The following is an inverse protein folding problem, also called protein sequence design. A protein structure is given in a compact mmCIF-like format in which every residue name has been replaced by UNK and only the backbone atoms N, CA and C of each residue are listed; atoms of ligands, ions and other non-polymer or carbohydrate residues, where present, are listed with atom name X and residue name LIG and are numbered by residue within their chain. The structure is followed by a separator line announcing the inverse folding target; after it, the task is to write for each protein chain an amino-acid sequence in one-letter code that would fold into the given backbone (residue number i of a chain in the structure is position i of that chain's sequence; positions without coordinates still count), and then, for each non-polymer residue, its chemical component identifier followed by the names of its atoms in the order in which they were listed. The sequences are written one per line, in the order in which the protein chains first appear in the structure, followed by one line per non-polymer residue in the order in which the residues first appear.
data_IF_275965446062
#
_entry.id   IF_275965446062
#
_cell.length_a   1.000
_cell.length_b   1.000
_cell.length_c   1.000
_cell.angle_alpha   90.00
_cell.angle_beta   90.00
_cell.angle_gamma   90.00
#
_symmetry.space_group_name_H-M   'P 1'
#
loop_
_entity.id
_entity.type
_entity.pdbx_description
1 polymer ?
#
# COMPACT_ATOMS: atom_id res chain seq x y z
N UNK A 1 -57.15 -3.06 34.07
CA UNK A 1 -56.20 -4.29 34.66
C UNK A 1 -55.31 -3.86 33.89
N UNK A 2 -53.60 -3.85 34.69
CA UNK A 2 -52.87 -4.40 35.63
C UNK A 2 -52.21 -5.70 35.30
N UNK A 3 -51.17 -5.97 35.29
CA UNK A 3 -49.91 -5.24 35.42
C UNK A 3 -48.71 -6.05 34.22
N UNK A 4 -47.74 -5.64 33.94
CA UNK A 4 -46.93 -6.21 34.00
C UNK A 4 -45.74 -4.60 32.45
N UNK A 5 -46.40 -3.80 32.96
CA UNK A 5 -45.41 -2.45 32.19
C UNK A 5 -44.41 -2.31 34.08
N UNK A 6 -43.39 -2.73 34.19
CA UNK A 6 -42.26 -2.59 34.65
C UNK A 6 -41.38 -3.35 35.33
N UNK A 7 -40.59 -4.13 34.35
CA UNK A 7 -39.19 -4.63 34.30
C UNK A 7 -38.36 -4.49 33.21
N UNK A 8 -38.84 -4.23 31.98
CA UNK A 8 -37.90 -4.70 31.23
C UNK A 8 -36.88 -2.91 30.50
N UNK A 9 -36.72 -2.24 30.62
CA UNK A 9 -36.17 -1.03 30.51
C UNK A 9 -35.29 -0.33 31.63
N UNK A 10 -34.44 -1.56 32.10
CA UNK A 10 -33.63 -0.91 32.96
C UNK A 10 -32.29 -1.83 32.77
N UNK A 11 -31.78 -2.90 31.97
CA UNK A 11 -30.60 -3.60 31.30
C UNK A 11 -30.01 -2.87 30.47
N UNK A 12 -30.29 -1.66 29.71
CA UNK A 12 -29.91 -1.24 28.82
C UNK A 12 -28.34 -0.17 28.55
N UNK A 13 -27.79 0.08 30.03
CA UNK A 13 -26.72 0.61 30.05
C UNK A 13 -25.79 -0.30 31.02
N UNK A 14 -24.70 -0.23 30.78
CA UNK A 14 -23.41 -1.05 30.85
C UNK A 14 -23.08 -2.59 29.95
N UNK A 15 -23.01 -2.41 29.05
CA UNK A 15 -22.41 -2.96 27.95
C UNK A 15 -21.97 -2.28 26.81
N UNK A 16 -20.21 -1.38 27.61
CA UNK A 16 -19.57 -1.01 26.51
C UNK A 16 -18.89 -1.94 25.94
N UNK A 17 -18.94 -2.14 24.61
CA UNK A 17 -18.51 -2.81 23.79
C UNK A 17 -17.09 -2.18 23.81
N UNK A 18 -15.69 -2.94 24.31
CA UNK A 18 -14.31 -2.82 24.48
C UNK A 18 -13.99 -3.25 22.80
N UNK A 19 -14.28 -2.36 21.97
CA UNK A 19 -13.76 -2.51 20.85
C UNK A 19 -12.13 -2.42 20.77
N UNK A 20 -11.69 -3.75 20.65
CA UNK A 20 -9.87 -3.51 20.44
C UNK A 20 -9.77 -3.11 19.72
N UNK A 21 -8.97 -1.70 20.25
CA UNK A 21 -7.91 -0.65 19.39
C UNK A 21 -7.01 -1.54 18.98
N UNK A 22 -6.39 -2.02 18.23
CA UNK A 22 -4.80 -1.88 17.70
C UNK A 22 -3.72 -0.94 17.57
N UNK A 23 -4.32 0.41 17.88
CA UNK A 23 -3.63 1.50 17.93
C UNK A 23 -3.96 2.07 19.52
N UNK A 24 -3.00 1.21 20.95
CA UNK A 24 -3.28 2.22 21.78
C UNK A 24 -2.15 3.20 22.12
N UNK A 25 -2.29 4.31 21.90
CA UNK A 25 -1.28 5.20 21.85
C UNK A 25 -1.69 5.99 23.19
N UNK A 26 -1.99 6.19 24.44
CA UNK A 26 -2.26 6.56 25.52
C UNK A 26 -1.59 7.83 25.84
N UNK A 27 -1.50 8.78 24.85
CA UNK A 27 -0.35 9.94 24.80
C UNK A 27 -0.33 10.81 25.89
N UNK A 28 -1.57 10.91 26.93
CA UNK A 28 -1.78 11.79 27.93
C UNK A 28 -1.28 11.28 29.37
N UNK A 29 -1.24 9.57 29.41
CA UNK A 29 -0.72 8.37 30.00
C UNK A 29 0.42 8.17 30.93
N UNK A 30 1.28 8.63 29.86
CA UNK A 30 2.30 7.68 29.50
C UNK A 30 3.38 8.80 30.53
N UNK A 31 2.81 10.09 31.06
CA UNK A 31 3.48 11.03 31.75
C UNK A 31 4.11 10.72 33.11
N UNK A 32 3.19 9.89 33.41
CA UNK A 32 3.77 9.08 34.89
C UNK A 32 4.38 7.69 35.22
N UNK A 33 4.71 7.16 33.80
CA UNK A 33 4.74 5.99 34.02
C UNK A 33 6.31 5.64 34.17
N UNK A 34 6.51 5.25 35.35
CA UNK A 34 8.16 4.70 35.66
C UNK A 34 8.44 3.48 35.09
N UNK A 35 8.96 3.55 33.72
CA UNK A 35 9.76 2.15 33.06
C UNK A 35 10.82 1.67 33.90
N UNK A 36 10.90 0.05 34.23
CA UNK A 36 12.33 -0.42 34.47
C UNK A 36 13.47 -0.11 33.41
N UNK A 37 14.49 -0.21 34.54
CA UNK A 37 16.12 -0.18 33.65
C UNK A 37 15.59 -0.89 32.62
N UNK A 38 16.28 -0.09 31.87
CA UNK A 38 16.46 -0.75 30.29
C UNK A 38 17.72 -2.54 30.41
N UNK A 39 17.87 -3.12 29.71
CA UNK A 39 18.35 -3.90 29.72
C UNK A 39 19.98 -3.86 28.43
N UNK A 40 20.73 -3.78 28.89
CA UNK A 40 21.70 -3.45 27.47
C UNK A 40 22.39 -4.00 26.42
N UNK A 41 21.40 -5.47 26.33
CA UNK A 41 21.40 -6.34 25.62
C UNK A 41 20.82 -5.84 23.73
N UNK A 42 20.45 -4.49 24.18
CA UNK A 42 19.41 -3.60 23.16
C UNK A 42 19.65 -2.31 22.89
N UNK A 43 21.03 -2.25 23.37
CA UNK A 43 21.23 -0.50 23.56
C UNK A 43 22.87 -0.56 22.68
N UNK A 44 23.39 -1.96 22.71
CA UNK A 44 24.85 -1.70 21.67
C UNK A 44 23.79 -2.95 20.69
N UNK A 45 23.95 -2.94 19.24
CA UNK A 45 24.19 -4.26 17.98
C UNK A 45 25.46 -4.41 17.72
N UNK A 46 25.94 -5.14 18.29
CA UNK A 46 26.88 -6.18 18.04
C UNK A 46 27.17 -7.77 17.86
N UNK A 47 28.05 -8.03 17.89
CA UNK A 47 28.11 -9.82 17.54
C UNK A 47 27.50 -10.70 18.46
N UNK A 48 27.49 -9.87 19.96
CA UNK A 48 26.90 -10.62 21.08
C UNK A 48 25.70 -9.82 21.79
N UNK A 49 25.52 -8.98 21.70
CA UNK A 49 24.63 -7.55 22.16
C UNK A 49 23.66 -7.85 20.48
N UNK A 50 22.05 -8.29 20.43
CA UNK A 50 21.59 -7.74 19.24
C UNK A 50 20.31 -8.07 19.66
N UNK A 51 19.42 -7.13 20.16
CA UNK A 51 18.02 -7.14 20.29
C UNK A 51 17.08 -6.12 19.64
N UNK A 52 15.94 -6.00 19.92
CA UNK A 52 14.86 -4.74 19.65
C UNK A 52 14.39 -4.44 20.54
N UNK A 53 14.21 -2.81 20.63
CA UNK A 53 13.07 -2.12 21.64
C UNK A 53 11.55 -2.39 20.51
N UNK A 54 10.53 -3.07 21.43
CA UNK A 54 9.17 -2.72 21.57
C UNK A 54 8.59 -2.18 22.19
N UNK A 55 7.37 -1.63 21.62
CA UNK A 55 6.56 -1.37 22.91
C UNK A 55 6.14 -2.37 23.95
N UNK A 56 6.04 -2.36 25.15
CA UNK A 56 5.39 -2.69 26.37
C UNK A 56 4.17 -3.13 25.79
N UNK A 57 3.88 -4.67 25.90
CA UNK A 57 2.31 -4.79 26.16
C UNK A 57 1.53 -4.80 27.43
N UNK A 58 2.20 -3.88 27.92
CA UNK A 58 1.41 -3.27 29.67
C UNK A 58 0.68 -2.86 29.29
N UNK A 59 -0.07 -1.80 29.53
CA UNK A 59 -0.90 -0.65 29.89
C UNK A 59 -0.71 0.64 28.95
N UNK A 60 -1.16 0.45 27.86
CA UNK A 60 -1.07 2.08 26.96
C UNK A 60 0.51 2.21 26.38
N UNK A 61 1.24 1.38 26.30
CA UNK A 61 2.40 0.74 25.26
C UNK A 61 3.80 2.18 25.62
N UNK A 62 3.74 2.13 26.75
CA UNK A 62 4.42 3.27 27.44
C UNK A 62 5.88 3.16 28.05
N UNK A 63 6.20 2.23 28.10
CA UNK A 63 7.62 1.92 27.83
C UNK A 63 8.25 1.20 26.82
N UNK A 64 9.64 0.86 27.08
CA UNK A 64 10.34 -0.20 25.97
C UNK A 64 10.95 -1.28 26.44
N UNK A 65 10.46 -2.47 25.59
CA UNK A 65 10.57 -3.56 26.15
C UNK A 65 11.94 -4.28 25.36
N UNK A 66 13.08 -4.65 25.86
CA UNK A 66 14.54 -5.43 25.11
C UNK A 66 13.71 -6.57 24.33
N UNK A 67 13.98 -7.10 23.38
CA UNK A 67 13.37 -8.24 23.28
C UNK A 67 15.03 -9.03 22.58
N UNK A 68 15.78 -9.97 22.93
CA UNK A 68 16.90 -10.48 22.50
C UNK A 68 16.81 -11.56 21.48
N UNK A 69 17.46 -11.71 20.29
CA UNK A 69 17.13 -12.19 19.01
C UNK A 69 17.89 -13.73 20.07
N UNK A 70 17.19 -14.85 18.90
CA UNK A 70 17.47 -16.15 18.95
C UNK A 70 18.28 -16.39 17.74
N UNK A 71 19.43 -17.33 17.75
CA UNK A 71 20.04 -17.76 16.46
C UNK A 71 19.37 -18.96 16.06
N UNK A 72 19.51 -19.29 15.00
CA UNK A 72 19.50 -20.45 14.40
C UNK A 72 19.38 -21.82 14.94
N UNK A 73 18.54 -22.59 14.83
CA UNK A 73 18.56 -23.64 15.78
C UNK A 73 18.08 -23.43 17.40
N UNK A 74 18.22 -22.49 17.71
CA UNK A 74 17.91 -22.14 19.00
C UNK A 74 16.06 -22.17 19.28
N UNK A 75 15.78 -22.91 20.62
CA UNK A 75 14.28 -22.94 21.16
C UNK A 75 13.44 -21.79 21.05
N UNK A 76 12.70 -22.24 20.67
CA UNK A 76 11.50 -20.98 20.32
C UNK A 76 10.26 -21.42 21.25
N UNK A 77 9.76 -20.41 21.14
CA UNK A 77 7.85 -20.71 21.44
C UNK A 77 6.83 -19.90 20.97
N UNK A 78 5.53 -20.51 20.35
CA UNK A 78 4.73 -19.78 19.32
C UNK A 78 4.03 -18.73 20.15
N UNK A 79 4.79 -18.91 21.72
CA UNK A 79 3.42 -17.76 22.20
C UNK A 79 2.32 -18.80 23.38
N UNK A 80 2.17 -18.42 24.35
CA UNK A 80 0.93 -19.26 24.97
C UNK A 80 0.14 -18.07 25.66
N UNK A 81 -1.29 -18.46 25.45
CA UNK A 81 -2.44 -17.87 25.79
C UNK A 81 -2.28 -17.08 27.44
N UNK A 82 -1.21 -17.30 28.18
CA UNK A 82 -1.18 -17.45 29.49
C UNK A 82 -0.89 -16.05 29.42
N UNK A 83 -0.36 -15.04 28.74
CA UNK A 83 0.40 -14.03 28.92
C UNK A 83 1.82 -13.44 29.23
N UNK A 84 2.67 -14.70 28.99
CA UNK A 84 3.96 -14.81 29.82
C UNK A 84 4.71 -13.83 28.70
N UNK A 85 5.88 -13.01 29.69
CA UNK A 85 6.41 -11.93 29.42
C UNK A 85 7.67 -12.44 28.70
N UNK A 86 7.35 -12.87 27.11
CA UNK A 86 8.21 -13.07 25.84
C UNK A 86 9.44 -12.24 25.77
N UNK A 87 10.74 -12.40 26.42
CA UNK A 87 11.67 -11.35 26.59
C UNK A 87 12.51 -12.07 25.29
N UNK A 88 12.23 -13.13 24.39
CA UNK A 88 13.21 -13.97 23.37
C UNK A 88 12.66 -13.73 21.92
N UNK A 89 13.10 -13.25 20.88
CA UNK A 89 12.09 -13.38 19.47
C UNK A 89 13.21 -14.34 18.92
N UNK A 90 13.17 -14.61 17.65
CA UNK A 90 14.05 -15.09 16.68
C UNK A 90 14.65 -13.99 15.96
N UNK A 91 15.82 -14.10 15.54
CA UNK A 91 16.40 -13.40 15.04
C UNK A 91 15.79 -12.76 13.55
N UNK A 92 15.93 -11.76 12.60
CA UNK A 92 15.66 -11.09 11.51
C UNK A 92 15.74 -12.14 10.23
N UNK A 93 14.90 -12.70 9.57
CA UNK A 93 14.85 -13.57 8.80
C UNK A 93 14.62 -15.27 9.69
N UNK A 94 14.18 -15.33 10.80
CA UNK A 94 13.74 -16.42 11.33
C UNK A 94 12.71 -16.27 11.61
N UNK A 95 11.79 -17.80 11.29
CA UNK A 95 10.59 -18.21 12.03
C UNK A 95 10.63 -19.62 13.00
N UNK A 96 9.51 -19.22 13.80
CA UNK A 96 10.20 -20.44 15.07
C UNK A 96 9.46 -21.50 14.05
N UNK A 97 9.87 -22.18 14.26
CA UNK A 97 8.90 -23.49 13.25
C UNK A 97 9.23 -24.56 14.27
N UNK A 98 8.22 -25.72 14.71
CA UNK A 98 8.63 -26.58 15.41
C UNK A 98 9.51 -26.56 16.66
N UNK A 99 9.50 -25.20 16.98
CA UNK A 99 10.03 -25.30 18.84
C UNK A 99 11.24 -24.36 18.67
N UNK A 100 11.75 -24.57 17.11
CA UNK A 100 12.96 -24.01 16.90
C UNK A 100 13.27 -22.74 16.14
N UNK A 101 13.93 -21.99 16.19
CA UNK A 101 14.38 -20.92 14.92
C UNK A 101 14.94 -21.02 13.53
N UNK A 102 14.46 -21.28 12.74
CA UNK A 102 14.84 -21.88 11.24
C UNK A 102 14.23 -20.40 10.03
N UNK A 103 15.46 -20.74 9.15
CA UNK A 103 14.91 -20.01 8.14
C UNK A 103 13.68 -19.26 7.50
N UNK A 104 13.10 -18.30 7.26
CA UNK A 104 11.63 -18.11 7.26
C UNK A 104 12.11 -18.47 5.39
N UNK A 105 10.73 -19.21 4.80
CA UNK A 105 10.47 -19.85 3.63
C UNK A 105 9.29 -19.14 3.07
N UNK A 106 9.53 -17.02 3.08
CA UNK A 106 8.46 -16.63 2.66
C UNK A 106 8.92 -15.84 1.28
N UNK A 107 8.07 -15.64 0.70
CA UNK A 107 8.41 -15.22 -1.17
C UNK A 107 9.11 -13.80 -0.63
N UNK A 108 9.36 -12.99 0.08
CA UNK A 108 9.65 -11.72 0.35
C UNK A 108 11.68 -12.31 1.00
N UNK A 109 11.51 -13.25 1.58
CA UNK A 109 12.93 -13.65 2.54
C UNK A 109 13.62 -14.29 1.53
N UNK A 110 13.48 -15.25 0.53
CA UNK A 110 13.52 -16.13 0.13
C UNK A 110 14.11 -15.23 -1.52
N UNK A 111 13.94 -14.08 -1.86
CA UNK A 111 14.53 -13.14 -2.73
C UNK A 111 15.11 -12.20 -2.31
N UNK A 112 15.13 -12.07 -0.88
CA UNK A 112 16.42 -11.37 -0.31
C UNK A 112 17.59 -11.53 -0.05
N UNK A 113 17.45 -12.95 0.68
CA UNK A 113 18.06 -13.98 0.53
C UNK A 113 19.28 -14.08 -0.54
N UNK A 114 18.57 -14.00 -1.69
CA UNK A 114 18.79 -14.71 -3.05
C UNK A 114 19.96 -13.19 -3.63
N UNK A 115 19.14 -12.00 -3.26
CA UNK A 115 19.90 -10.91 -3.25
C UNK A 115 21.12 -10.56 -2.53
N UNK A 116 21.22 -11.25 -1.26
CA UNK A 116 22.84 -10.70 -0.82
C UNK A 116 23.39 -11.75 -1.04
N UNK A 117 23.02 -12.79 -1.27
CA UNK A 117 23.91 -13.56 -1.98
C UNK A 117 24.86 -13.56 -3.05
N UNK A 118 23.80 -12.95 -4.14
CA UNK A 118 24.43 -12.34 -5.34
C UNK A 118 25.27 -10.93 -5.12
N UNK A 119 24.96 -10.35 -4.23
CA UNK A 119 25.42 -9.16 -4.10
C UNK A 119 27.57 -9.49 -3.12
N UNK A 120 26.99 -10.55 -2.69
CA UNK A 120 28.84 -11.35 -1.97
C UNK A 120 29.44 -11.89 -3.61
N UNK A 121 28.92 -12.38 -4.30
CA UNK A 121 29.50 -12.64 -5.65
C UNK A 121 29.80 -11.53 -6.32
N UNK A 122 29.30 -10.23 -6.41
CA UNK A 122 29.49 -9.46 -7.25
C UNK A 122 28.40 -8.94 -8.42
N UNK A 123 27.37 -10.63 -8.61
CA UNK A 123 26.50 -10.08 -9.84
C UNK A 123 24.94 -9.47 -9.80
N UNK A 124 25.22 -8.49 -8.77
CA UNK A 124 23.77 -7.50 -8.43
C UNK A 124 23.49 -6.79 -9.83
N UNK A 125 23.06 -6.09 -10.32
CA UNK A 125 22.30 -5.32 -11.33
C UNK A 125 22.72 -3.88 -10.57
N UNK A 126 23.27 -2.70 -11.40
CA UNK A 126 23.45 -1.56 -10.89
C UNK A 126 22.51 -0.50 -10.16
N UNK A 127 20.97 -1.24 -10.53
CA UNK A 127 19.79 -0.67 -10.84
C UNK A 127 18.88 -1.45 -9.98
N UNK A 128 19.38 -2.69 -9.52
CA UNK A 128 18.47 -3.95 -9.00
C UNK A 128 18.78 -3.67 -7.49
N UNK A 129 17.08 -3.50 -6.78
CA UNK A 129 16.98 -3.08 -5.44
C UNK A 129 16.92 -4.57 -4.53
N UNK A 130 16.77 -4.20 -3.60
CA UNK A 130 17.04 -5.45 -2.61
C UNK A 130 15.48 -4.94 -2.05
N UNK A 131 14.85 -6.50 -1.86
CA UNK A 131 13.15 -6.03 -1.37
C UNK A 131 13.68 -6.22 0.10
N UNK A 132 12.29 -4.89 0.56
CA UNK A 132 12.32 -5.09 1.69
C UNK A 132 11.42 -5.85 2.90
N UNK A 133 11.40 -6.33 3.42
CA UNK A 133 11.06 -7.45 4.03
C UNK A 133 9.99 -7.20 5.37
N UNK A 134 9.07 -7.39 6.40
CA UNK A 134 8.75 -6.75 7.37
C UNK A 134 9.08 -8.14 8.16
N UNK A 135 9.26 -8.14 9.91
CA UNK A 135 9.46 -9.18 10.95
C UNK A 135 8.69 -10.23 10.14
N UNK A 136 7.59 -10.55 9.74
CA UNK A 136 6.79 -11.87 9.28
C UNK A 136 6.86 -12.72 8.33
N UNK A 137 8.07 -11.31 7.25
CA UNK A 137 8.21 -11.98 5.94
C UNK A 137 7.74 -11.40 4.67
N UNK A 138 6.54 -10.74 4.91
CA UNK A 138 6.16 -10.45 4.06
C UNK A 138 6.36 -9.32 3.24
N UNK A 139 6.11 -8.48 2.44
CA UNK A 139 7.07 -7.31 1.38
C UNK A 139 6.56 -6.30 2.71
N UNK A 140 7.50 -5.11 2.58
CA UNK A 140 7.27 -3.71 2.94
C UNK A 140 5.92 -2.91 2.10
N UNK A 141 5.54 -1.68 2.91
CA UNK A 141 4.65 -1.17 1.64
C UNK A 141 4.88 -0.79 -0.03
N UNK A 142 6.06 -0.45 -0.29
CA UNK A 142 6.30 0.13 -1.40
C UNK A 142 7.71 -0.72 -1.64
N UNK A 143 7.72 -0.12 -3.05
CA UNK A 143 9.10 -0.48 -4.11
C UNK A 143 9.29 0.78 -4.78
N UNK A 144 10.50 0.95 -5.07
CA UNK A 144 11.14 2.16 -5.36
C UNK A 144 12.22 2.13 -6.37
N UNK A 145 11.85 2.50 -7.81
CA UNK A 145 13.02 2.43 -8.96
C UNK A 145 13.92 3.37 -9.12
N UNK A 146 15.36 3.31 -8.60
CA UNK A 146 16.09 4.36 -8.82
C UNK A 146 16.09 5.28 -9.34
N UNK A 147 16.28 6.40 -9.10
CA UNK A 147 15.99 7.62 -9.63
C UNK A 147 14.46 7.86 -10.70
N UNK A 148 13.40 6.94 -10.71
CA UNK A 148 12.66 7.38 -11.42
C UNK A 148 11.11 7.28 -10.65
N UNK A 149 10.40 6.23 -9.68
CA UNK A 149 9.61 6.44 -9.18
C UNK A 149 9.06 5.73 -8.18
N UNK A 150 8.23 5.52 -6.88
CA UNK A 150 8.04 4.69 -5.84
C UNK A 150 6.49 4.37 -6.47
N UNK A 151 6.02 2.83 -5.46
CA UNK A 151 5.12 2.85 -5.77
C UNK A 151 4.74 1.47 -4.39
N UNK A 152 3.49 1.75 -4.54
CA UNK A 152 2.80 0.57 -3.27
C UNK A 152 2.62 -0.99 -3.52
N UNK A 153 2.72 -1.81 -2.94
CA UNK A 153 2.79 -3.15 -2.96
C UNK A 153 1.78 -3.87 -1.76
N UNK A 154 1.24 -4.87 -1.98
CA UNK A 154 0.78 -6.07 -1.43
C UNK A 154 1.30 -6.62 -0.19
N UNK A 155 0.88 -7.27 0.16
CA UNK A 155 1.76 -8.07 1.53
C UNK A 155 2.80 -9.15 0.47
N UNK A 156 2.03 -9.60 -0.78
CA UNK A 156 2.94 -10.82 -1.79
C UNK A 156 3.79 -9.76 -2.41
N UNK A 157 3.89 -8.54 -2.57
CA UNK A 157 4.57 -7.81 -3.58
C UNK A 157 4.45 -7.30 -5.01
N UNK A 158 3.09 -7.67 -5.08
CA UNK A 158 2.53 -7.02 -6.32
C UNK A 158 1.94 -6.32 -6.07
N UNK A 159 2.55 -5.04 -7.09
CA UNK A 159 2.07 -3.39 -7.20
C UNK A 159 0.62 -3.33 -7.04
N UNK A 160 0.48 -2.20 -6.37
CA UNK A 160 -0.86 -2.07 -6.02
C UNK A 160 -1.50 -0.69 -6.49
N UNK A 161 -2.61 0.29 -6.08
CA UNK A 161 -2.59 1.35 -6.26
C UNK A 161 -1.60 2.50 -5.46
N UNK A 162 -1.24 3.76 -5.74
CA UNK A 162 0.02 4.54 -5.14
C UNK A 162 0.67 4.64 -6.33
N UNK A 163 1.38 5.55 -6.78
CA UNK A 163 2.41 5.87 -7.20
C UNK A 163 2.96 7.74 -7.04
N UNK A 164 4.07 7.48 -6.77
CA UNK A 164 5.07 8.51 -6.16
C UNK A 164 6.13 9.33 -6.94
N UNK A 165 6.41 10.01 -7.09
CA UNK A 165 7.97 10.51 -7.44
C UNK A 165 9.04 9.59 -6.72
N UNK A 166 10.16 9.56 -7.00
CA UNK A 166 11.24 9.30 -6.65
C UNK A 166 11.49 9.86 -5.36
N UNK A 167 11.72 9.61 -4.02
CA UNK A 167 12.28 10.37 -2.94
C UNK A 167 12.96 8.93 -2.17
N UNK A 168 14.06 9.64 -1.36
CA UNK A 168 14.85 9.01 -0.69
C UNK A 168 14.85 8.70 0.62
N UNK A 169 13.36 8.94 0.72
CA UNK A 169 13.16 9.14 2.45
C UNK A 169 11.66 7.87 2.31
N UNK A 170 11.40 6.81 1.68
CA UNK A 170 10.19 6.76 1.20
C UNK A 170 9.26 5.66 2.58
N UNK A 171 10.05 5.30 3.50
CA UNK A 171 9.90 4.71 4.61
C UNK A 171 8.76 5.79 5.78
N UNK A 172 8.95 6.99 5.40
CA UNK A 172 8.30 8.06 6.28
C UNK A 172 7.09 8.90 4.89
N UNK A 173 7.21 8.29 3.85
CA UNK A 173 6.57 9.32 3.14
C UNK A 173 5.52 8.10 2.30
N UNK A 174 5.95 7.03 2.44
CA UNK A 174 5.01 5.74 1.72
C UNK A 174 4.23 4.77 2.34
N UNK A 175 3.74 5.33 3.29
CA UNK A 175 3.08 4.29 4.29
C UNK A 175 1.62 2.86 3.22
N UNK A 176 1.35 3.67 2.13
CA UNK A 176 0.77 2.85 0.99
C UNK A 176 -0.68 2.25 2.55
N UNK A 177 -1.07 2.14 2.94
CA UNK A 177 -1.67 2.09 4.24
C UNK A 177 -3.44 2.14 3.81
N UNK A 178 -3.60 3.14 2.93
CA UNK A 178 -5.13 2.92 2.27
C UNK A 178 -5.11 2.27 1.30
N UNK A 179 -4.29 1.96 0.28
CA UNK A 179 -3.99 0.80 -1.00
C UNK A 179 -3.77 -0.13 -0.46
N UNK A 180 -3.15 -0.72 0.47
CA UNK A 180 -3.13 -2.32 1.19
C UNK A 180 -4.56 -2.23 1.82
N UNK A 181 -5.09 -1.40 2.75
CA UNK A 181 -7.10 -1.72 3.24
C UNK A 181 -7.56 -1.93 2.36
N UNK A 182 -7.34 -1.14 0.79
CA UNK A 182 -8.82 -1.15 -0.12
C UNK A 182 -8.33 -2.65 -0.95
N UNK A 183 -6.97 -2.85 -0.83
CA UNK A 183 -6.65 -4.28 -1.75
C UNK A 183 -6.98 -5.30 -0.91
N UNK A 184 -6.96 -5.53 0.70
CA UNK A 184 -7.49 -6.16 1.40
C UNK A 184 -9.07 -6.46 1.50
N UNK A 185 -9.45 -4.96 1.38
CA UNK A 185 -11.08 -5.02 1.37
C UNK A 185 -11.41 -5.85 -0.01
N UNK A 186 -10.79 -5.84 -1.21
CA UNK A 186 -11.33 -6.15 -2.56
C UNK A 186 -11.03 -8.09 -2.35
N UNK A 187 -10.56 -8.71 -1.43
CA UNK A 187 -10.29 -10.05 -1.09
C UNK A 187 -12.08 -10.29 -0.49
N UNK A 188 -12.12 -9.48 -0.08
CA UNK A 188 -14.08 -10.03 0.61
C UNK A 188 -14.48 -9.39 -0.32
N UNK A 189 -14.62 -8.53 -1.04
CA UNK A 189 -15.93 -7.79 -1.73
C UNK A 189 -15.66 -7.79 -3.42
N UNK A 190 -16.11 -8.23 -4.05
CA UNK A 190 -16.16 -8.56 -5.40
C UNK A 190 -15.42 -7.38 -6.29
N UNK A 191 -16.79 -6.22 -5.57
CA UNK A 191 -16.25 -4.53 -6.30
C UNK A 191 -16.92 -3.55 -5.36
N UNK A 192 -16.35 -2.41 -5.38
CA UNK A 192 -16.43 -1.38 -4.56
C UNK A 192 -16.23 -0.39 -5.53
N UNK A 193 -17.61 0.40 -5.19
CA UNK A 193 -18.28 1.82 -6.12
C UNK A 193 -16.85 2.93 -5.90
N UNK A 194 -16.28 3.74 -6.27
CA UNK A 194 -16.00 5.10 -5.71
C UNK A 194 -16.01 5.84 -4.66
N UNK A 195 -17.65 5.51 -4.40
CA UNK A 195 -18.06 6.66 -3.48
C UNK A 195 -18.76 5.28 -2.06
N UNK A 196 -17.85 3.99 -2.23
CA UNK A 196 -18.09 3.36 -1.05
C UNK A 196 -17.26 3.16 -0.71
N UNK A 197 -15.54 3.22 -0.58
CA UNK A 197 -14.27 3.69 0.00
C UNK A 197 -13.69 4.06 0.56
N UNK A 198 -12.87 4.16 1.41
CA UNK A 198 -11.79 5.20 1.73
C UNK A 198 -11.03 6.06 0.19
N UNK A 199 -11.04 7.28 0.22
CA UNK A 199 -10.04 7.30 -0.64
C UNK A 199 -8.28 7.69 0.06
N UNK A 200 -7.21 7.27 -1.36
CA UNK A 200 -6.20 7.21 -0.85
C UNK A 200 -5.80 8.96 -1.81
N UNK A 201 -4.82 9.02 -1.11
CA UNK A 201 -3.86 10.13 -1.93
C UNK A 201 -2.79 9.26 -2.79
N UNK A 202 -2.48 9.88 -3.83
CA UNK A 202 -1.70 9.65 -5.27
C UNK A 202 -0.30 8.54 -4.95
N UNK A 203 -0.15 8.65 -3.60
CA UNK A 203 1.16 7.85 -3.10
C UNK A 203 0.62 7.21 -2.62
N UNK A 204 -0.71 6.23 -2.38
CA UNK A 204 -1.31 5.35 -1.47
C UNK A 204 -1.58 5.32 -0.10
N UNK A 205 -1.37 6.22 0.42
CA UNK A 205 -1.41 7.29 2.23
C UNK A 205 -3.28 7.23 1.85
N UNK A 206 -3.64 7.74 2.82
CA UNK A 206 -5.26 8.29 3.19
C UNK A 206 -5.20 9.70 2.92
N UNK A 207 -6.20 9.84 1.92
CA UNK A 207 -6.30 11.29 1.85
C UNK A 207 -7.03 11.41 3.46
N UNK A 208 -6.54 12.84 3.55
CA UNK A 208 -6.52 13.47 5.21
C UNK A 208 -8.24 13.95 5.48
N UNK A 209 -8.75 13.98 4.16
CA UNK A 209 -10.53 14.53 4.66
C UNK A 209 -11.08 13.16 3.70
N UNK A 210 -11.66 12.35 4.72
CA UNK A 210 -12.61 11.03 4.10
C UNK A 210 -14.10 11.50 4.51
N UNK A 211 -14.87 11.38 3.04
CA UNK A 211 -16.53 11.29 2.63
C UNK A 211 -16.95 9.97 2.52
N UNK A 212 -17.44 9.22 3.29
CA UNK A 212 -18.66 8.24 2.64
C UNK A 212 -20.16 8.62 2.48
N UNK A 213 -20.54 8.09 1.34
CA UNK A 213 -21.90 9.52 1.27
C UNK A 213 -21.90 10.70 1.74
N UNK A 214 -22.05 11.19 2.71
CA UNK A 214 -22.67 12.31 3.02
C UNK A 214 -21.81 12.96 4.48
N UNK A 215 -21.66 12.39 5.24
CA UNK A 215 -20.49 12.14 6.21
C UNK A 215 -18.81 12.23 5.96
N UNK A 216 -18.93 13.43 6.43
CA UNK A 216 -17.08 13.74 6.12
C UNK A 216 -16.69 13.93 7.21
N UNK A 217 -15.18 13.82 7.47
CA UNK A 217 -14.44 13.47 8.95
C UNK A 217 -13.07 13.83 8.27
N UNK A 218 -12.14 13.80 9.48
CA UNK A 218 -10.59 14.36 9.59
C UNK A 218 -9.73 13.13 9.84
N UNK A 219 -9.01 12.67 9.06
CA UNK A 219 -8.51 11.11 9.42
C UNK A 219 -6.74 11.03 9.50
N UNK A 220 -5.82 10.59 9.92
CA UNK A 220 -4.47 10.58 10.12
C UNK A 220 -4.10 10.04 8.75
N UNK A 221 -3.09 10.52 7.94
CA UNK A 221 -2.48 10.21 6.85
C UNK A 221 -2.14 8.72 6.88
N UNK A 222 -1.72 8.24 7.50
CA UNK A 222 -0.73 7.17 7.94
C UNK A 222 -1.38 5.56 7.83
N UNK A 223 -2.25 5.47 8.99
CA UNK A 223 -3.37 4.83 9.15
C UNK A 223 -4.79 4.98 9.23
N UNK A 224 -5.06 6.08 8.48
CA UNK A 224 -6.73 6.15 8.67
C UNK A 224 -7.50 6.11 9.73
N UNK A 225 -6.78 6.12 11.04
CA UNK A 225 -7.54 6.67 12.02
C UNK A 225 -8.10 8.24 12.21
N UNK A 226 -9.44 8.68 12.99
CA UNK A 226 -9.67 9.83 12.98
C UNK A 226 -9.34 10.35 14.21
N UNK A 227 -8.84 11.64 13.48
CA UNK A 227 -8.58 12.77 14.25
C UNK A 227 -9.14 12.55 15.99
N UNK A 228 -8.50 13.02 16.82
CA UNK A 228 -8.75 13.36 18.45
C UNK A 228 -10.07 13.95 18.21
N UNK A 229 -11.30 14.17 18.61
CA UNK A 229 -12.76 14.19 18.19
C UNK A 229 -13.33 14.91 16.94
N UNK A 230 -12.58 14.01 16.06
CA UNK A 230 -12.98 14.33 14.56
C UNK A 230 -14.51 14.64 14.63
N UNK A 231 -14.78 15.99 14.13
CA UNK A 231 -15.89 16.33 13.73
C UNK A 231 -16.17 15.60 12.43
N UNK A 232 -17.70 15.68 12.53
CA UNK A 232 -18.12 14.72 10.98
C UNK A 232 -19.64 16.01 10.49
N UNK A 233 -18.88 16.24 9.68
CA UNK A 233 -19.53 17.44 8.45
C UNK A 233 -20.86 16.63 7.25
N UNK A 234 -21.07 17.38 6.52
CA UNK A 234 -21.72 17.17 5.57
C UNK A 234 -20.50 17.21 4.25
N UNK A 235 -20.62 16.56 3.35
CA UNK A 235 -20.14 16.98 1.87
C UNK A 235 -19.96 18.55 1.31
N UNK A 236 -21.55 18.87 1.70
CA UNK A 236 -21.08 20.89 1.22
C UNK A 236 -20.97 21.52 2.42
N UNK A 237 -20.29 20.76 3.45
CA UNK A 237 -19.42 21.70 4.95
C UNK A 237 -18.15 21.16 4.93
N UNK A 238 -17.60 20.78 3.76
CA UNK A 238 -16.10 19.89 4.37
C UNK A 238 -15.18 20.92 4.01
N UNK A 239 -15.65 22.60 3.60
CA UNK A 239 -14.93 23.75 4.12
C UNK A 239 -14.24 24.21 5.39
N UNK A 240 -15.16 23.41 6.37
CA UNK A 240 -15.47 23.78 7.44
C UNK A 240 -14.91 22.90 8.57
N UNK A 241 -14.36 21.55 7.78
CA UNK A 241 -13.08 20.49 8.12
C UNK A 241 -11.80 21.66 8.81
N UNK A 242 -11.07 21.04 9.72
CA UNK A 242 -9.55 21.70 9.29
C UNK A 242 -9.12 21.36 8.62
N UNK A 243 -9.21 20.11 8.25
CA UNK A 243 -8.48 19.59 7.26
C UNK A 243 -8.74 19.31 5.72
N UNK A 244 -9.80 20.32 5.66
CA UNK A 244 -9.74 20.31 3.99
C UNK A 244 -8.90 21.64 3.67
N UNK A 245 -8.17 21.44 2.31
CA UNK A 245 -6.93 22.12 1.64
C UNK A 245 -7.93 22.39 0.50
N UNK A 246 -8.31 23.41 0.08
CA UNK A 246 -8.57 24.01 -1.25
C UNK A 246 -7.48 23.45 -2.15
N UNK A 247 -6.17 23.67 -2.37
CA UNK A 247 -5.33 23.01 -3.53
C UNK A 247 -5.48 21.46 -3.77
N UNK A 248 -5.38 20.84 -2.65
CA UNK A 248 -5.69 19.06 -3.12
C UNK A 248 -7.32 19.17 -3.30
N UNK A 249 -8.33 19.69 -2.66
CA UNK A 249 -9.44 19.36 -2.99
C UNK A 249 -10.47 21.01 -3.66
N UNK A 250 -10.11 21.70 -4.91
CA UNK A 250 -10.55 22.71 -5.71
C UNK A 250 -11.74 22.31 -5.76
N UNK A 251 -12.70 21.66 -6.32
CA UNK A 251 -13.68 21.56 -6.40
C UNK A 251 -14.90 20.57 -5.49
N UNK A 252 -14.28 20.67 -4.45
CA UNK A 252 -15.10 19.60 -3.94
C UNK A 252 -13.60 18.28 -3.28
N UNK A 253 -15.14 17.47 -3.08
CA UNK A 253 -14.17 16.14 -2.49
C UNK A 253 -14.29 15.61 -3.55
N UNK A 254 -15.54 15.24 -4.47
CA UNK A 254 -15.13 14.35 -5.90
C UNK A 254 -14.52 14.69 -7.08
N UNK A 255 -13.26 14.01 -7.19
CA UNK A 255 -12.58 14.76 -8.42
C UNK A 255 -12.93 14.18 -9.52
N UNK A 256 -12.87 14.27 -10.98
CA UNK A 256 -13.51 14.52 -12.21
C UNK A 256 -13.74 13.50 -12.76
N UNK A 257 -12.98 11.97 -12.31
CA UNK A 257 -13.72 10.83 -12.36
C UNK A 257 -14.71 10.24 -12.07
N UNK A 258 -14.44 10.35 -10.46
CA UNK A 258 -15.68 9.91 -9.24
C UNK A 258 -16.76 11.32 -10.17
N UNK A 259 -17.04 12.06 -10.50
CA UNK A 259 -17.97 12.99 -10.27
C UNK A 259 -18.93 12.24 -11.45
N UNK A 260 -17.81 12.19 -12.45
CA UNK A 260 -18.82 11.42 -14.38
C UNK A 260 -18.90 10.05 -14.01
N UNK A 261 -18.50 9.17 -13.15
CA UNK A 261 -18.75 7.70 -12.39
C UNK A 261 -20.43 8.44 -11.84
N UNK A 262 -20.60 9.11 -10.91
CA UNK A 262 -21.76 9.55 -10.19
C UNK A 262 -22.44 10.10 -11.10
N UNK A 263 -22.74 10.57 -11.80
CA UNK A 263 -23.50 11.16 -12.56
C UNK A 263 -23.95 10.26 -13.79
N UNK A 264 -22.83 9.19 -14.27
CA UNK A 264 -23.78 7.98 -15.23
C UNK A 264 -24.42 7.13 -14.45
N UNK A 265 -23.73 6.65 -13.12
CA UNK A 265 -25.05 5.91 -11.46
C UNK A 265 -26.16 6.52 -11.37
N UNK A 266 -26.20 7.72 -11.23
CA UNK A 266 -27.42 8.43 -10.90
C UNK A 266 -28.40 8.39 -12.53
N UNK A 267 -28.20 9.09 -13.48
CA UNK A 267 -28.91 8.40 -15.22
C UNK A 267 -29.00 6.94 -14.84
N UNK A 268 -28.33 5.81 -14.56
CA UNK A 268 -28.38 4.67 -14.50
C UNK A 268 -30.01 4.62 -13.37
N UNK A 269 -29.42 5.19 -12.24
CA UNK A 269 -30.97 4.73 -11.36
C UNK A 269 -32.14 5.33 -12.14
N UNK A 270 -31.95 6.77 -12.48
CA UNK A 270 -33.19 7.41 -13.13
C UNK A 270 -34.19 6.14 -14.49
N UNK A 271 -33.30 6.02 -15.17
CA UNK A 271 -33.69 4.45 -15.85
C UNK A 271 -34.55 4.05 -15.50
N UNK A 272 -33.96 3.57 -14.66
CA UNK A 272 -34.46 2.31 -13.67
C UNK A 272 -35.75 2.58 -13.17
N UNK A 273 -35.47 3.53 -12.18
CA UNK A 273 -36.96 4.32 -11.81
C UNK A 273 -38.08 4.24 -12.87
N UNK A 274 -37.92 5.26 -14.11
CA UNK A 274 -38.45 4.94 -15.38
C UNK A 274 -38.91 3.48 -15.97
N UNK A 275 -38.57 2.58 -15.35
CA UNK A 275 -38.90 1.19 -15.56
C UNK A 275 -38.27 0.73 -16.84
N UNK A 276 -37.21 1.21 -17.32
CA UNK A 276 -36.69 0.73 -18.19
C UNK A 276 -35.49 -0.14 -17.79
N UNK A 277 -35.27 -1.46 -18.20
CA UNK A 277 -34.89 -2.48 -17.71
C UNK A 277 -33.01 -2.75 -18.90
N UNK A 278 -33.52 -2.28 -19.80
CA UNK A 278 -32.13 -2.85 -20.83
C UNK A 278 -31.61 -1.22 -20.99
N UNK A 279 -30.29 -0.82 -20.41
CA UNK A 279 -29.84 0.34 -20.84
C UNK A 279 -28.54 0.09 -21.37
N UNK A 280 -28.41 0.45 -22.44
CA UNK A 280 -27.12 -0.23 -23.66
C UNK A 280 -26.16 0.56 -23.82
N UNK A 281 -26.22 2.00 -23.02
CA UNK A 281 -25.03 2.87 -24.15
C UNK A 281 -24.58 3.83 -22.39
N UNK A 282 -24.79 3.27 -20.96
CA UNK A 282 -24.06 4.22 -19.83
C UNK A 282 -22.53 3.69 -20.00
N UNK A 283 -21.26 4.75 -20.34
CA UNK A 283 -20.48 4.58 -19.76
C UNK A 283 -19.62 4.64 -18.85
N UNK A 284 -19.01 3.87 -17.74
CA UNK A 284 -18.41 4.22 -16.80
C UNK A 284 -16.67 4.39 -16.70
N UNK A 285 -16.47 5.77 -16.49
CA UNK A 285 -14.80 5.18 -16.44
C UNK A 285 -14.31 4.89 -15.10
N UNK A 286 -13.48 4.08 -15.49
CA UNK A 286 -12.14 3.42 -14.26
C UNK A 286 -11.95 4.59 -13.60
N UNK A 287 -11.90 4.51 -12.40
CA UNK A 287 -11.47 5.53 -11.68
C UNK A 287 -10.37 4.87 -10.74
N UNK A 288 -9.32 5.57 -10.22
CA UNK A 288 -8.67 5.48 -9.42
C UNK A 288 -9.01 5.83 -8.09
N UNK A 289 -7.99 4.70 -7.20
CA UNK A 289 -8.29 5.62 -5.18
C UNK A 289 -8.01 6.97 -4.66
N UNK A 290 -7.77 7.68 -5.56
CA UNK A 290 -7.50 8.93 -5.39
C UNK A 290 -8.77 9.92 -5.78
N UNK A 291 -9.48 9.18 -6.57
CA UNK A 291 -10.37 9.92 -7.72
C UNK A 291 -10.04 10.24 -9.33
N UNK A 292 -8.81 9.99 -9.01
CA UNK A 292 -8.18 10.41 -10.72
C UNK A 292 -8.75 8.97 -11.65
N UNK A 293 -8.51 9.56 -12.83
CA UNK A 293 -8.76 8.19 -13.95
C UNK A 293 -7.57 7.11 -13.55
N UNK A 294 -8.39 5.99 -13.76
CA UNK A 294 -7.32 4.88 -13.43
C UNK A 294 -6.45 4.78 -15.19
N UNK A 295 -5.20 4.25 -14.71
CA UNK A 295 -4.28 3.87 -16.17
C UNK A 295 -4.47 3.77 -17.17
N UNK A 296 -5.96 2.45 -17.32
CA UNK A 296 -6.07 1.83 -18.40
C UNK A 296 -7.51 2.23 -18.57
N UNK A 297 -8.19 3.03 -19.08
CA UNK A 297 -9.53 3.07 -19.67
C UNK A 297 -9.91 1.76 -20.89
N UNK A 298 -11.10 1.47 -20.87
CA UNK A 298 -11.36 0.46 -21.71
C UNK A 298 -13.39 1.07 -22.36
N UNK A 299 -13.27 0.69 -23.17
CA UNK A 299 -14.00 0.73 -24.30
C UNK A 299 -14.23 -0.48 -25.05
N UNK A 300 -15.69 -0.88 -26.08
CA UNK A 300 -15.68 -1.86 -26.93
C UNK A 300 -15.03 -2.23 -27.80
N UNK A 301 -13.87 -1.26 -27.93
CA UNK A 301 -12.95 -1.47 -29.63
C UNK A 301 -11.80 -1.24 -29.24
N UNK A 302 -11.66 -0.17 -27.80
CA UNK A 302 -10.21 -0.19 -27.78
C UNK A 302 -9.82 0.21 -26.38
N UNK A 303 -8.62 -0.64 -25.95
CA UNK A 303 -7.65 -0.12 -24.82
C UNK A 303 -6.98 0.94 -24.46
N UNK A 304 -7.26 2.31 -23.74
CA UNK A 304 -6.23 3.17 -24.11
C UNK A 304 -5.57 3.66 -22.98
N UNK A 305 -4.49 4.10 -22.40
CA UNK A 305 -3.40 4.02 -21.52
C UNK A 305 -3.81 6.19 -21.61
N UNK A 306 -4.69 6.72 -20.44
CA UNK A 306 -4.72 7.62 -20.26
C UNK A 306 -3.74 8.77 -19.01
N UNK A 307 -3.78 9.60 -18.73
CA UNK A 307 -3.34 10.44 -17.91
C UNK A 307 -3.98 10.77 -16.59
N UNK A 308 -3.36 11.24 -15.50
CA UNK A 308 -4.53 11.29 -14.06
C UNK A 308 -5.59 12.03 -14.30
N UNK A 309 -6.01 13.52 -15.27
CA UNK A 309 -6.86 13.70 -16.16
C UNK A 309 -7.14 13.25 -16.83
N UNK A 310 -7.18 12.14 -17.29
CA UNK A 310 -7.99 11.51 -18.49
C UNK A 310 -7.99 11.82 -19.74
N UNK A 311 -6.53 12.22 -20.18
CA UNK A 311 -5.72 12.88 -21.58
C UNK A 311 -5.15 11.46 -22.27
N UNK A 312 -5.37 11.12 -23.06
CA UNK A 312 -5.49 10.03 -24.02
C UNK A 312 -3.63 10.05 -23.95
N UNK A 313 -2.73 8.77 -23.22
CA UNK A 313 -1.73 8.99 -23.33
C UNK A 313 -0.69 7.62 -24.95
N UNK A 314 -1.52 7.11 -24.75
CA UNK A 314 -2.23 5.48 -26.18
C UNK A 314 -2.90 5.25 -26.17
N UNK A 315 -3.91 4.64 -27.21
CA UNK A 315 -4.80 3.75 -27.50
C UNK A 315 -4.37 2.41 -28.31
N UNK A 316 -5.09 1.67 -28.18
CA UNK A 316 -4.88 0.11 -28.93
C UNK A 316 -5.78 -0.70 -28.98
N UNK A 317 -6.32 -1.29 -30.23
CA UNK A 317 -7.68 -1.71 -30.68
C UNK A 317 -7.37 -2.91 -30.00
N UNK A 318 -8.42 -3.60 -29.43
CA UNK A 318 -8.40 -4.84 -28.55
C UNK A 318 -8.01 -6.10 -29.82
N UNK A 319 -8.57 -5.86 -30.74
CA UNK A 319 -8.13 -7.11 -31.58
C UNK A 319 -6.65 -6.98 -31.79
N UNK A 320 -5.69 -6.21 -31.16
CA UNK A 320 -4.55 -6.24 -31.45
C UNK A 320 -4.17 -7.53 -30.42
N UNK A 321 -2.79 -8.19 -30.34
CA UNK A 321 -2.40 -8.98 -29.27
C UNK A 321 -1.94 -8.39 -27.90
N UNK A 322 -1.04 -7.28 -28.35
CA UNK A 322 -0.82 -6.31 -27.38
C UNK A 322 -2.01 -5.41 -26.75
N UNK A 323 -3.19 -5.45 -26.87
CA UNK A 323 -3.82 -5.48 -25.77
C UNK A 323 -4.43 -6.40 -24.61
N UNK A 324 -4.34 -7.50 -24.58
CA UNK A 324 -3.78 -8.31 -24.09
C UNK A 324 -3.73 -8.42 -22.40
N UNK A 325 -2.05 -7.95 -22.44
CA UNK A 325 -1.28 -7.86 -21.50
C UNK A 325 -1.00 -6.45 -21.53
N UNK A 326 -2.08 -5.38 -21.33
CA UNK A 326 -1.65 -3.85 -21.59
C UNK A 326 -2.45 -3.45 -19.96
N UNK A 327 -1.20 -2.74 -19.16
CA UNK A 327 -1.37 -2.53 -17.94
C UNK A 327 -0.90 -0.83 -17.88
N UNK A 328 -0.36 -0.16 -18.78
CA UNK A 328 -0.23 1.24 -18.84
C UNK A 328 1.13 2.18 -17.73
N UNK A 329 1.31 0.48 -17.09
CA UNK A 329 2.51 0.88 -15.75
C UNK A 329 3.62 1.77 -16.42
N UNK A 330 3.97 1.72 -17.38
CA UNK A 330 5.45 2.31 -17.73
C UNK A 330 5.10 4.04 -18.76
N UNK A 331 3.77 3.58 -19.34
CA UNK A 331 2.96 5.29 -19.57
C UNK A 331 3.03 6.27 -18.35
N UNK A 332 2.37 5.74 -17.36
CA UNK A 332 2.39 6.61 -16.41
C UNK A 332 3.56 6.76 -15.20
N UNK A 333 4.58 6.02 -15.25
CA UNK A 333 5.83 6.34 -14.97
C UNK A 333 6.75 7.62 -15.44
N UNK A 334 6.42 7.39 -16.72
CA UNK A 334 6.37 8.47 -18.26
C UNK A 334 5.96 9.78 -17.64
N UNK A 335 4.73 9.55 -17.50
CA UNK A 335 3.50 10.97 -17.07
C UNK A 335 4.69 11.49 -16.22
N UNK A 336 4.65 11.02 -15.29
CA UNK A 336 5.35 11.65 -13.55
C UNK A 336 6.85 11.62 -13.73
N UNK A 337 7.86 11.22 -14.38
CA UNK A 337 9.31 11.23 -14.95
C UNK A 337 9.82 12.83 -14.71
N UNK A 338 10.85 13.12 -14.36
CA UNK A 338 11.65 14.16 -14.38
C UNK A 338 12.26 13.46 -16.45
N UNK A 339 12.24 14.61 -17.10
CA UNK A 339 13.31 14.60 -18.41
C UNK A 339 14.19 13.83 -18.67
N UNK A 340 14.99 13.48 -17.43
CA UNK A 340 16.39 12.96 -17.81
C UNK A 340 15.92 11.09 -17.54
N UNK A 341 14.92 10.73 -17.01
CA UNK A 341 14.69 9.83 -16.18
C UNK A 341 13.01 8.94 -17.06
N UNK A 342 12.61 9.38 -18.09
CA UNK A 342 11.72 9.01 -18.61
C UNK A 342 12.25 7.81 -19.01
N UNK A 343 11.24 6.51 -18.83
CA UNK A 343 11.58 4.78 -19.28
C UNK A 343 11.31 4.98 -20.81
N UNK A 344 11.31 4.12 -21.26
CA UNK A 344 11.00 3.35 -22.64
C UNK A 344 9.83 2.48 -22.75
N UNK A 345 9.04 3.45 -23.06
CA UNK A 345 7.58 2.17 -23.15
C UNK A 345 7.36 1.72 -24.75
N UNK A 346 6.57 0.78 -24.97
CA UNK A 346 6.00 -0.40 -25.53
C UNK A 346 4.95 0.48 -25.86
N UNK A 347 4.36 0.43 -27.32
CA UNK A 347 3.21 1.25 -27.74
C UNK A 347 2.04 0.71 -26.88
N UNK A 348 1.64 -0.73 -26.22
CA UNK A 348 0.54 -0.57 -25.43
C UNK A 348 0.55 0.20 -23.90
N UNK A 349 1.83 0.92 -23.52
CA UNK A 349 2.15 1.97 -22.52
C UNK A 349 2.58 0.92 -21.54
N UNK A 350 2.95 -0.65 -21.55
CA UNK A 350 4.39 -1.35 -20.81
C UNK A 350 5.37 -0.82 -21.28
N UNK A 351 6.41 -1.51 -20.46
CA UNK A 351 7.43 -1.38 -19.69
C UNK A 351 8.33 -2.52 -20.93
N UNK A 352 9.20 -1.23 -21.92
CA UNK A 352 10.03 -2.08 -23.15
C UNK A 352 10.92 -3.28 -22.06
N UNK A 353 10.88 -4.22 -21.64
CA UNK A 353 11.73 -5.16 -21.17
C UNK A 353 13.49 -4.61 -21.30
N UNK A 354 14.31 -4.14 -22.18
CA UNK A 354 15.20 -3.38 -22.42
C UNK A 354 15.02 -1.92 -22.14
N UNK A 355 15.31 -1.62 -21.21
CA UNK A 355 15.42 -0.26 -20.47
C UNK A 355 17.04 0.32 -20.46
N UNK A 356 17.34 1.29 -21.26
CA UNK A 356 18.55 1.94 -20.85
C UNK A 356 18.70 3.12 -20.38
N UNK A 357 19.89 3.11 -19.61
CA UNK A 357 20.10 4.96 -18.87
C UNK A 357 21.36 5.21 -19.21
N UNK A 358 21.69 6.06 -19.43
CA UNK A 358 23.44 6.93 -19.55
C UNK A 358 24.24 5.91 -20.43
N UNK A 359 23.94 5.42 -21.76
CA UNK A 359 24.68 4.37 -22.15
C UNK A 359 24.71 3.05 -21.91
N UNK A 360 23.94 2.81 -21.19
CA UNK A 360 23.43 1.34 -20.31
C UNK A 360 22.43 0.82 -20.33
N UNK A 361 22.45 -0.53 -20.69
CA UNK A 361 20.84 -1.04 -21.11
C UNK A 361 20.84 -2.27 -19.55
N UNK A 362 19.10 -2.59 -19.65
CA UNK A 362 19.59 -3.49 -18.60
C UNK A 362 18.09 -4.15 -18.73
N UNK A 363 17.46 -5.37 -18.35
CA UNK A 363 16.39 -6.02 -18.28
C UNK A 363 15.64 -5.42 -17.24
N UNK A 364 14.48 -5.32 -17.84
CA UNK A 364 12.94 -5.35 -16.27
C UNK A 364 12.04 -5.93 -16.44
N UNK A 365 11.35 -6.10 -15.54
CA UNK A 365 9.83 -6.70 -15.52
C UNK A 365 8.93 -5.71 -15.78
N UNK A 366 7.62 -6.10 -15.78
CA UNK A 366 6.33 -5.52 -15.86
C UNK A 366 6.17 -4.11 -14.75
N UNK A 367 7.09 -4.19 -13.88
CA UNK A 367 6.86 -3.12 -13.30
C UNK A 367 7.82 -2.21 -13.40
N UNK A 368 9.23 -2.48 -14.37
CA UNK A 368 10.23 -1.51 -14.20
C UNK A 368 11.03 -1.68 -13.52
N UNK A 369 11.25 -2.52 -12.50
CA UNK A 369 12.29 -3.00 -11.74
C UNK A 369 13.26 -3.88 -12.50
N UNK A 370 14.57 -4.05 -12.50
CA UNK A 370 15.82 -4.42 -12.85
C UNK A 370 15.65 -5.97 -12.53
N UNK A 371 15.75 -6.78 -13.68
CA UNK A 371 15.33 -8.37 -13.58
C UNK A 371 16.39 -8.83 -13.78
N UNK A 372 16.85 -9.98 -13.22
CA UNK A 372 18.02 -10.68 -13.55
C UNK A 372 17.78 -12.54 -14.15
N UNK A 373 16.52 -12.62 -15.02
CA UNK A 373 16.40 -13.65 -14.73
C UNK A 373 17.50 -15.18 -15.26
N UNK A 374 18.26 -14.68 -15.93
CA UNK A 374 19.40 -16.01 -16.29
C UNK A 374 20.65 -15.95 -16.52
N UNK A 375 21.42 -15.24 -15.68
CA UNK A 375 22.96 -14.73 -16.06
C UNK A 375 23.41 -15.11 -14.61
N UNK A 376 24.37 -15.99 -14.55
CA UNK A 376 26.20 -15.55 -13.55
C UNK A 376 26.11 -14.70 -13.07
N UNK A 377 26.02 -12.86 -14.20
CA UNK A 377 26.07 -11.61 -13.47
C UNK A 377 24.67 -11.82 -14.16
N UNK A 378 24.37 -10.07 -13.82
CA UNK A 378 23.28 -9.30 -14.18
C UNK A 378 23.88 -7.91 -14.88
N UNK A 379 24.32 -8.13 -16.06
CA UNK A 379 25.62 -7.10 -16.87
C UNK A 379 24.50 -6.05 -17.57
N UNK A 380 24.88 -4.65 -16.70
CA UNK A 380 24.63 -3.67 -17.78
C UNK A 380 25.30 -3.46 -18.65
N UNK A 381 25.06 -3.40 -19.76
CA UNK A 381 25.68 -3.65 -21.31
C UNK A 381 25.85 -2.06 -21.68
N UNK A 382 26.81 -2.12 -22.27
CA UNK A 382 26.61 -0.98 -23.11
C UNK A 382 25.63 -1.14 -24.23
N UNK A 383 24.60 0.25 -24.57
CA UNK A 383 23.62 0.34 -25.11
C UNK A 383 23.97 -0.49 -27.06
N UNK A 384 25.23 -0.49 -27.79
CA UNK A 384 26.02 -0.89 -28.75
C UNK A 384 26.20 -2.50 -28.83
N UNK A 385 25.66 -3.21 -27.71
CA UNK A 385 25.74 -4.63 -27.59
C UNK A 385 24.36 -5.13 -27.28
N UNK A 386 24.37 -6.63 -27.91
CA UNK A 386 23.33 -7.41 -28.24
C UNK A 386 22.32 -7.31 -26.58
N UNK A 387 21.52 -6.74 -26.38
CA UNK A 387 20.65 -7.44 -24.87
C UNK A 387 19.24 -8.14 -25.13
N UNK A 388 19.60 -9.35 -25.59
CA UNK A 388 18.33 -9.93 -25.22
C UNK A 388 17.18 -10.12 -23.96
N UNK A 389 16.00 -9.87 -23.51
CA UNK A 389 15.31 -9.82 -22.10
C UNK A 389 13.91 -10.09 -22.62
N UNK A 390 13.61 -11.24 -21.81
CA UNK A 390 12.45 -12.35 -21.98
C UNK A 390 11.47 -11.41 -21.87
#
# INVERSE_FOLDING_TARGET
MNKMILKVILLINLCYALAQNENILCSSYCRNVVCDDKPTDCDIQNSTNYGIYLPSADTCNCCKQCFTYLKINARCSSGSLDGSLISNICGPGLSCIDGKCQTMKTSCYEKQANFDARKKEGTIGTLEVRPNCDGQGFYETYQCIPGQACYCVNKNGERIFGLSEFTDIPLLKLKCQCSRNYHEALEIFDKIAPHEHFRCAANGNFDRLQCIGNKCLCVDIFDGTPDFDAEIRSVDEISKLDCFNKTIHPNGFYKECERRYLDALNQTLEYKKAGYSNILSVDFPKCDLDGTYASLQENKTHKTCVDIEGNILNSIEKIDPLSDKMNCKCARAASLARKSEVPKCLENGNYDPKQCRKGYCRCVDENGNQTCENAESCPDVPEEKSLICS
#
